data_IF_733449614782
#
_entry.id   IF_733449614782
#
_cell.length_a   1.000
_cell.length_b   1.000
_cell.length_c   1.000
_cell.angle_alpha   90.00
_cell.angle_beta   90.00
_cell.angle_gamma   90.00
#
_symmetry.space_group_name_H-M   'P 1'
#
loop_
_entity.id
_entity.type
_entity.pdbx_description
1 polymer ?
#
# COMPACT_ATOMS: atom_id res chain seq x y z
N UNK A 1 -65.60 -45.86 -47.32
CA UNK A 1 -65.82 -45.55 -45.98
C UNK A 1 -64.56 -46.24 -44.98
N UNK A 2 -63.92 -47.13 -45.10
CA UNK A 2 -63.28 -47.79 -44.33
C UNK A 2 -61.59 -46.87 -44.48
N UNK A 3 -61.02 -47.06 -46.00
CA UNK A 3 -59.84 -46.18 -46.06
C UNK A 3 -59.94 -44.75 -45.45
N UNK A 4 -61.41 -44.05 -45.33
CA UNK A 4 -61.48 -42.69 -44.65
C UNK A 4 -60.78 -42.63 -43.47
N UNK A 5 -61.55 -43.55 -42.65
CA UNK A 5 -61.56 -43.41 -41.40
C UNK A 5 -60.06 -43.87 -40.71
N UNK A 6 -59.57 -44.95 -41.47
CA UNK A 6 -58.07 -45.33 -41.34
C UNK A 6 -57.15 -43.96 -41.27
N UNK A 7 -57.15 -42.89 -42.38
CA UNK A 7 -56.34 -42.09 -42.68
C UNK A 7 -56.96 -41.01 -41.73
N UNK A 8 -57.50 -41.13 -40.91
CA UNK A 8 -58.04 -40.11 -39.48
C UNK A 8 -57.41 -40.63 -38.80
N UNK A 9 -57.40 -41.80 -38.36
CA UNK A 9 -56.59 -42.76 -37.16
C UNK A 9 -55.46 -42.30 -37.32
N UNK A 10 -54.60 -42.68 -38.59
CA UNK A 10 -52.89 -42.22 -38.56
C UNK A 10 -52.84 -40.76 -38.31
N UNK A 11 -53.46 -39.71 -38.68
CA UNK A 11 -53.42 -38.60 -38.74
C UNK A 11 -53.88 -38.00 -37.47
N UNK A 12 -54.36 -39.02 -36.09
CA UNK A 12 -54.86 -38.39 -35.19
C UNK A 12 -53.34 -38.85 -34.43
N UNK A 13 -52.84 -40.29 -34.57
CA UNK A 13 -51.37 -40.69 -34.03
C UNK A 13 -50.27 -40.08 -34.07
N UNK A 14 -50.50 -39.49 -35.07
CA UNK A 14 -49.15 -38.54 -35.21
C UNK A 14 -49.63 -37.00 -34.70
N UNK A 15 -50.74 -36.17 -34.75
CA UNK A 15 -51.09 -35.49 -33.57
C UNK A 15 -50.28 -36.02 -32.62
N UNK A 16 -51.33 -37.07 -32.10
CA UNK A 16 -50.67 -37.63 -30.32
C UNK A 16 -49.36 -37.82 -30.15
N UNK A 17 -48.69 -38.32 -31.15
CA UNK A 17 -46.83 -38.42 -31.07
C UNK A 17 -46.43 -37.01 -30.49
N UNK A 18 -46.47 -35.90 -31.49
CA UNK A 18 -46.11 -34.96 -31.66
C UNK A 18 -46.64 -34.11 -30.40
N UNK A 19 -47.50 -34.01 -29.86
CA UNK A 19 -47.82 -33.63 -28.74
C UNK A 19 -47.04 -34.46 -27.40
N UNK A 20 -47.19 -35.27 -27.51
CA UNK A 20 -46.12 -36.31 -26.61
C UNK A 20 -44.72 -35.99 -26.55
N UNK A 21 -44.07 -35.68 -27.46
CA UNK A 21 -42.78 -35.18 -27.85
C UNK A 21 -42.58 -33.47 -26.80
N UNK A 22 -43.42 -32.61 -27.39
CA UNK A 22 -43.70 -30.95 -26.85
C UNK A 22 -43.69 -31.17 -25.72
N UNK A 23 -44.37 -32.15 -25.25
CA UNK A 23 -44.63 -31.91 -23.96
C UNK A 23 -42.82 -32.83 -22.95
N UNK A 24 -42.80 -33.70 -23.53
CA UNK A 24 -41.25 -34.07 -22.57
C UNK A 24 -40.36 -33.06 -22.77
N UNK A 25 -40.05 -32.53 -24.02
CA UNK A 25 -38.88 -31.63 -24.51
C UNK A 25 -39.11 -30.49 -23.88
N UNK A 26 -40.19 -29.97 -23.11
CA UNK A 26 -40.68 -28.71 -22.69
C UNK A 26 -40.43 -29.04 -21.25
N UNK A 27 -40.91 -29.99 -20.65
CA UNK A 27 -40.55 -30.78 -19.19
C UNK A 27 -38.70 -30.82 -18.79
N UNK A 28 -38.09 -30.83 -19.87
CA UNK A 28 -36.42 -31.08 -19.74
C UNK A 28 -35.65 -29.60 -19.75
N UNK A 29 -36.71 -28.48 -20.50
CA UNK A 29 -36.01 -27.02 -20.68
C UNK A 29 -36.46 -26.82 -18.88
N UNK A 30 -37.40 -26.92 -18.83
CA UNK A 30 -38.06 -26.21 -17.35
C UNK A 30 -37.35 -26.53 -16.25
N UNK A 31 -36.77 -28.03 -16.20
CA UNK A 31 -35.94 -28.99 -15.05
C UNK A 31 -34.57 -28.03 -15.36
N UNK A 32 -34.06 -27.60 -16.33
CA UNK A 32 -32.73 -27.15 -16.56
C UNK A 32 -33.12 -25.84 -15.98
N UNK A 33 -33.76 -25.38 -16.63
CA UNK A 33 -33.97 -23.44 -16.06
C UNK A 33 -34.48 -23.77 -14.29
N UNK A 34 -34.68 -24.56 -13.45
CA UNK A 34 -34.81 -24.39 -12.48
C UNK A 34 -33.36 -24.72 -11.85
N UNK A 35 -32.73 -26.11 -12.11
CA UNK A 35 -31.51 -26.44 -11.85
C UNK A 35 -30.86 -25.36 -11.51
N UNK A 36 -30.47 -24.61 -13.06
CA UNK A 36 -28.91 -23.20 -13.17
C UNK A 36 -30.26 -22.35 -12.09
N UNK A 37 -31.25 -21.89 -12.12
CA UNK A 37 -31.64 -20.89 -10.84
C UNK A 37 -31.17 -21.24 -9.42
N UNK A 38 -31.55 -22.72 -9.16
CA UNK A 38 -31.08 -23.16 -7.55
C UNK A 38 -29.67 -23.46 -7.65
N UNK A 39 -29.13 -22.98 -8.79
CA UNK A 39 -27.14 -23.03 -7.96
C UNK A 39 -27.05 -22.03 -8.24
N UNK A 40 -27.64 -21.01 -8.73
CA UNK A 40 -27.35 -19.13 -9.27
C UNK A 40 -27.23 -18.79 -7.79
N UNK A 41 -28.41 -19.30 -7.43
CA UNK A 41 -29.06 -18.87 -5.53
C UNK A 41 -28.13 -19.62 -5.05
N UNK A 42 -27.30 -20.57 -4.86
CA UNK A 42 -26.94 -21.18 -4.00
C UNK A 42 -25.64 -20.70 -3.99
N UNK A 43 -25.06 -20.14 -5.46
CA UNK A 43 -23.60 -19.79 -5.46
C UNK A 43 -23.89 -18.65 -4.92
N UNK A 44 -25.10 -17.59 -4.86
CA UNK A 44 -25.28 -15.96 -4.49
C UNK A 44 -24.93 -16.36 -2.73
N UNK A 45 -25.88 -16.92 -2.05
CA UNK A 45 -26.02 -17.36 -0.55
C UNK A 45 -24.48 -17.72 -0.20
N UNK A 46 -23.55 -18.34 -1.01
CA UNK A 46 -22.03 -18.40 -0.66
C UNK A 46 -21.53 -17.52 -0.42
N UNK A 47 -21.92 -16.93 -1.65
CA UNK A 47 -20.66 -15.53 -1.81
C UNK A 47 -20.88 -14.65 -0.73
N UNK A 48 -22.48 -14.34 -0.42
CA UNK A 48 -23.34 -13.48 1.10
C UNK A 48 -22.53 -14.00 2.27
N UNK A 49 -22.47 -15.12 2.37
CA UNK A 49 -22.04 -15.46 3.74
C UNK A 49 -20.39 -15.39 4.10
N UNK A 50 -19.68 -15.33 2.64
CA UNK A 50 -18.10 -15.49 3.02
C UNK A 50 -18.09 -14.14 2.62
N UNK A 51 -18.44 -12.91 2.33
CA UNK A 51 -18.97 -11.43 1.93
C UNK A 51 -19.03 -10.72 4.05
N UNK A 52 -19.87 -11.89 4.50
CA UNK A 52 -20.30 -11.57 5.91
C UNK A 52 -19.04 -12.47 6.84
N UNK A 53 -18.49 -12.73 6.54
CA UNK A 53 -17.58 -13.86 7.48
C UNK A 53 -16.11 -12.79 7.53
N UNK A 54 -15.90 -11.97 6.09
CA UNK A 54 -15.21 -11.13 6.10
C UNK A 54 -15.37 -9.67 7.31
N UNK A 55 -16.58 -9.69 6.66
CA UNK A 55 -17.03 -7.76 7.72
C UNK A 55 -16.80 -8.45 8.92
N UNK A 56 -17.03 -9.32 9.53
CA UNK A 56 -17.15 -10.14 11.11
C UNK A 56 -15.38 -10.04 11.31
N UNK A 57 -14.79 -10.48 10.82
CA UNK A 57 -12.83 -10.56 10.72
C UNK A 57 -12.48 -8.93 11.01
N UNK A 58 -13.23 -8.24 9.68
CA UNK A 58 -12.62 -6.74 9.93
C UNK A 58 -13.03 -5.59 11.13
N UNK A 59 -14.24 -6.13 11.28
CA UNK A 59 -14.80 -5.79 13.17
C UNK A 59 -14.19 -6.34 13.98
N UNK A 60 -13.67 -7.11 14.33
CA UNK A 60 -12.92 -7.77 15.16
C UNK A 60 -11.67 -7.11 15.25
N UNK A 61 -10.95 -6.95 14.26
CA UNK A 61 -9.74 -6.64 14.20
C UNK A 61 -9.48 -4.65 14.58
N UNK A 62 -10.89 -4.11 14.24
CA UNK A 62 -11.04 -3.11 14.08
C UNK A 62 -11.39 -3.01 15.89
N UNK A 63 -11.78 -3.18 16.60
CA UNK A 63 -12.20 -3.86 18.01
C UNK A 63 -10.68 -4.11 18.79
N UNK A 64 -9.89 -5.07 18.22
CA UNK A 64 -8.40 -5.31 18.76
C UNK A 64 -7.80 -3.80 18.70
N UNK A 65 -7.98 -3.36 18.11
CA UNK A 65 -7.08 -1.93 17.53
C UNK A 65 -7.20 -0.98 18.70
N UNK A 66 -8.87 -0.27 18.14
CA UNK A 66 -9.30 0.35 19.17
C UNK A 66 -9.13 0.24 21.03
N UNK A 67 -9.14 -1.39 21.04
CA UNK A 67 -8.63 -1.62 22.86
C UNK A 67 -7.57 -1.68 22.95
N UNK A 68 -6.20 -1.46 21.92
CA UNK A 68 -5.03 -1.44 22.10
C UNK A 68 -4.28 -0.32 22.18
N UNK A 69 -5.16 1.05 21.23
CA UNK A 69 -5.16 2.15 21.67
C UNK A 69 -5.36 3.23 23.03
N UNK A 70 -6.79 2.31 23.39
CA UNK A 70 -7.27 2.73 24.74
C UNK A 70 -6.46 2.77 25.59
N UNK A 71 -5.88 0.97 25.70
CA UNK A 71 -4.84 0.60 26.51
C UNK A 71 -3.72 1.24 26.63
N UNK A 72 -3.13 2.26 25.42
CA UNK A 72 -2.36 3.19 25.41
C UNK A 72 -2.32 4.76 26.12
N UNK A 73 -3.67 5.35 25.56
CA UNK A 73 -3.83 6.65 26.01
C UNK A 73 -4.28 6.14 28.02
N UNK A 74 -4.44 5.34 28.96
CA UNK A 74 -4.71 5.31 30.08
C UNK A 74 -3.02 5.08 31.09
N UNK A 75 -2.21 5.03 29.94
CA UNK A 75 -1.00 5.20 30.95
C UNK A 75 0.07 6.59 30.82
N UNK A 76 -0.29 7.62 31.81
CA UNK A 76 -0.51 8.26 31.85
C UNK A 76 1.34 8.80 31.96
N UNK A 77 2.09 8.76 30.52
CA UNK A 77 2.70 9.07 30.00
C UNK A 77 3.05 10.66 29.95
N UNK A 78 3.87 11.42 31.01
CA UNK A 78 4.46 12.35 31.88
C UNK A 78 4.66 13.32 30.27
N UNK A 79 3.85 14.00 30.01
CA UNK A 79 4.07 15.23 28.70
C UNK A 79 5.17 16.23 28.95
N UNK A 80 6.90 15.71 28.88
CA UNK A 80 7.57 16.01 28.21
C UNK A 80 7.79 15.53 26.71
N UNK A 81 8.07 16.69 25.66
CA UNK A 81 8.38 15.89 24.36
C UNK A 81 9.97 15.50 24.77
N UNK A 82 9.78 14.30 24.92
CA UNK A 82 11.26 13.72 24.87
C UNK A 82 11.37 13.34 23.40
N UNK A 83 12.52 13.73 22.58
CA UNK A 83 12.93 13.69 21.45
C UNK A 83 13.59 12.02 21.37
N UNK A 84 12.85 10.67 21.57
CA UNK A 84 13.30 9.56 21.48
C UNK A 84 14.41 9.60 20.80
N UNK A 85 15.95 9.44 21.43
CA UNK A 85 17.39 9.25 19.92
C UNK A 85 16.64 7.93 19.69
N UNK A 86 16.62 7.46 18.62
CA UNK A 86 16.78 6.20 17.64
C UNK A 86 18.44 6.06 17.76
N UNK A 87 18.49 4.92 18.31
CA UNK A 87 20.11 4.67 17.81
C UNK A 87 20.04 4.68 15.82
N UNK A 88 20.36 6.00 16.09
CA UNK A 88 20.52 6.27 13.79
C UNK A 88 22.14 5.44 13.73
N UNK A 89 22.42 4.73 12.33
CA UNK A 89 23.75 5.01 12.14
C UNK A 89 24.32 5.77 11.95
N UNK A 90 25.62 5.96 11.62
CA UNK A 90 25.93 7.32 11.42
C UNK A 90 26.07 7.67 10.13
N UNK A 91 25.86 8.92 9.84
CA UNK A 91 25.91 9.64 8.99
C UNK A 91 26.77 9.47 7.58
N UNK A 92 26.66 8.87 6.62
CA UNK A 92 27.05 8.41 5.34
C UNK A 92 27.74 9.30 4.45
N UNK A 93 28.30 9.65 3.61
CA UNK A 93 28.81 10.50 2.29
C UNK A 93 27.31 10.47 1.55
N UNK A 94 26.55 9.20 1.30
CA UNK A 94 25.56 9.60 0.67
C UNK A 94 24.73 9.69 1.40
N UNK A 95 24.69 9.67 2.62
CA UNK A 95 23.07 10.58 3.56
C UNK A 95 23.14 11.97 3.30
N UNK A 96 25.00 12.44 3.47
CA UNK A 96 24.82 14.25 3.40
C UNK A 96 24.66 13.99 1.97
N UNK A 97 24.64 13.88 0.77
CA UNK A 97 24.58 14.11 -0.67
C UNK A 97 22.79 13.78 -0.52
N UNK A 98 22.55 12.77 -0.47
CA UNK A 98 20.78 12.78 0.30
C UNK A 98 20.11 14.10 0.72
N UNK A 99 20.74 14.36 1.46
CA UNK A 99 20.11 15.53 2.42
C UNK A 99 20.49 16.98 2.00
N UNK A 100 21.38 16.91 1.57
CA UNK A 100 21.94 18.56 1.15
C UNK A 100 22.25 18.70 -0.37
N UNK A 101 22.65 17.75 -0.94
CA UNK A 101 22.84 17.65 -2.50
C UNK A 101 21.56 17.47 -3.01
N UNK A 102 20.43 17.05 -2.97
CA UNK A 102 19.22 16.12 -3.57
C UNK A 102 17.89 17.03 -3.05
N UNK A 103 18.22 17.19 -1.83
CA UNK A 103 16.94 17.95 -1.00
C UNK A 103 16.99 19.57 -1.37
N UNK A 104 16.10 19.78 -2.06
CA UNK A 104 16.03 21.23 -2.38
C UNK A 104 16.11 22.20 -0.87
N UNK A 105 15.35 21.85 0.42
CA UNK A 105 15.52 22.09 1.93
C UNK A 105 17.11 22.47 1.83
N UNK A 106 17.72 21.36 1.73
CA UNK A 106 18.94 20.73 2.05
C UNK A 106 19.96 21.65 1.74
N UNK A 107 19.49 22.24 0.61
CA UNK A 107 20.56 23.27 -0.22
C UNK A 107 20.24 24.77 0.53
N UNK A 108 18.57 25.01 0.84
CA UNK A 108 18.80 26.73 0.99
C UNK A 108 19.23 26.51 2.39
N UNK A 109 19.73 25.22 3.69
CA UNK A 109 20.15 25.04 4.55
C UNK A 109 21.45 25.50 4.35
N UNK A 110 21.79 24.47 3.61
CA UNK A 110 23.69 24.53 3.44
C UNK A 110 23.81 25.72 2.86
N UNK A 111 23.25 26.71 2.23
CA UNK A 111 23.61 27.98 1.56
C UNK A 111 23.51 28.92 2.36
N UNK A 112 22.16 29.15 3.69
CA UNK A 112 22.35 29.55 4.82
C UNK A 112 23.51 29.94 5.57
N UNK A 113 23.83 28.13 5.98
CA UNK A 113 25.09 28.09 7.05
C UNK A 113 26.35 28.58 5.93
N UNK A 114 26.40 28.53 4.96
CA UNK A 114 27.62 29.23 4.29
C UNK A 114 27.70 30.66 4.39
N UNK A 115 26.55 31.13 4.31
CA UNK A 115 26.47 32.43 4.58
C UNK A 115 26.43 33.03 5.54
N UNK A 116 26.19 32.11 6.45
CA UNK A 116 26.21 32.93 8.10
C UNK A 116 27.79 32.87 8.91
N UNK A 117 28.16 31.33 8.47
CA UNK A 117 29.80 31.02 8.54
C UNK A 117 30.74 31.29 8.31
N UNK A 118 30.73 31.87 6.73
CA UNK A 118 32.07 31.11 5.82
C UNK A 118 32.09 32.69 5.29
N UNK A 119 31.72 33.65 5.55
CA UNK A 119 31.55 35.10 4.98
C UNK A 119 33.16 36.11 5.21
N UNK A 120 33.59 35.85 7.08
CA UNK A 120 34.56 36.46 7.50
C UNK A 120 35.19 35.48 8.58
N UNK A 121 36.52 34.96 8.10
CA UNK A 121 37.70 34.15 8.84
C UNK A 121 38.16 35.34 9.61
N UNK A 122 38.58 36.42 9.34
CA UNK A 122 39.44 37.07 9.99
C UNK A 122 38.34 38.12 10.57
N UNK A 123 39.38 38.66 12.25
CA UNK A 123 39.38 39.26 13.08
C UNK A 123 40.14 39.92 13.72
N UNK A 124 39.65 40.99 14.41
CA UNK A 124 40.80 42.25 15.16
C UNK A 124 41.68 41.02 16.14
N UNK A 125 41.26 40.03 16.73
CA UNK A 125 41.84 39.00 17.60
C UNK A 125 41.94 37.57 16.87
N UNK A 126 43.38 36.83 17.57
CA UNK A 126 43.64 35.39 16.63
C UNK A 126 42.53 34.64 17.35
N UNK A 127 41.60 34.74 19.06
CA UNK A 127 41.07 34.00 19.35
C UNK A 127 39.73 34.06 18.58
N UNK A 128 38.88 35.18 17.96
CA UNK A 128 37.96 35.09 17.32
C UNK A 128 37.99 34.63 15.94
N UNK A 129 39.41 34.94 15.41
CA UNK A 129 39.76 34.60 14.12
C UNK A 129 39.76 32.72 13.69
N UNK A 130 40.14 32.42 15.20
CA UNK A 130 40.59 30.49 14.91
C UNK A 130 38.89 30.48 15.61
N UNK A 131 37.82 31.18 16.12
CA UNK A 131 36.39 30.32 16.38
C UNK A 131 35.89 30.09 15.05
N UNK A 132 35.91 31.91 14.51
CA UNK A 132 35.11 31.22 13.62
C UNK A 132 35.52 30.55 12.35
N UNK A 133 37.14 29.96 12.01
CA UNK A 133 37.39 29.28 11.36
C UNK A 133 37.03 28.14 11.94
N UNK A 134 36.69 27.59 12.58
CA UNK A 134 36.28 26.54 13.56
C UNK A 134 34.78 25.96 13.36
N UNK A 135 34.02 27.29 12.94
CA UNK A 135 33.04 27.33 12.41
C UNK A 135 32.59 26.94 10.93
N UNK A 136 33.49 27.30 10.10
CA UNK A 136 33.69 26.84 8.88
C UNK A 136 34.34 25.36 8.46
N UNK A 137 35.23 24.98 9.62
CA UNK A 137 35.69 23.62 9.04
C UNK A 137 34.38 22.89 9.11
N UNK A 138 33.11 23.36 9.91
CA UNK A 138 32.01 22.14 9.66
C UNK A 138 31.78 22.29 8.96
N UNK A 139 31.02 23.50 7.92
CA UNK A 139 29.82 23.91 6.49
C UNK A 139 31.40 23.04 5.94
N UNK A 140 32.79 23.22 5.25
CA UNK A 140 33.59 22.80 4.67
C UNK A 140 33.49 21.10 4.59
N UNK A 141 33.44 20.37 6.04
CA UNK A 141 33.12 19.05 6.43
C UNK A 141 32.08 18.69 5.39
N UNK A 142 30.88 19.11 5.66
CA UNK A 142 29.53 19.14 4.72
C UNK A 142 29.98 18.70 3.25
N UNK A 143 30.18 19.49 3.03
CA UNK A 143 30.39 19.94 1.09
C UNK A 143 31.87 18.75 0.89
N UNK A 144 32.87 18.39 1.53
CA UNK A 144 33.71 17.42 1.23
C UNK A 144 32.96 16.09 1.68
N UNK A 145 31.72 15.73 2.57
CA UNK A 145 31.32 14.52 2.14
C UNK A 145 30.22 14.34 0.92
N UNK A 146 29.53 15.80 0.51
CA UNK A 146 28.28 15.70 -0.44
C UNK A 146 29.59 15.24 -1.75
N UNK A 147 31.28 16.08 -1.70
CA UNK A 147 31.99 15.54 -3.03
C UNK A 147 32.62 14.47 -2.48
N UNK A 148 32.82 13.83 -2.00
CA UNK A 148 33.02 12.49 -1.76
C UNK A 148 32.11 11.42 -2.37
N UNK A 149 30.86 11.68 -1.91
CA UNK A 149 29.79 10.88 -2.53
C UNK A 149 29.40 10.98 -4.21
N UNK A 150 29.92 12.15 -4.45
CA UNK A 150 29.84 12.86 -6.10
C UNK A 150 31.06 12.34 -6.74
N UNK A 151 31.93 11.80 -6.07
CA UNK A 151 33.22 10.78 -6.79
C UNK A 151 32.51 9.20 -7.77
N UNK A 152 33.04 9.55 -8.91
CA UNK A 152 32.72 8.29 -9.60
C UNK A 152 33.01 7.38 -9.19
N UNK A 153 34.51 6.98 -8.42
CA UNK A 153 34.92 6.11 -7.71
C UNK A 153 34.66 5.67 -6.16
N UNK A 154 33.53 6.23 -5.58
CA UNK A 154 33.11 6.50 -4.20
C UNK A 154 32.37 4.70 -4.29
N UNK A 155 32.72 4.33 -3.08
CA UNK A 155 32.09 3.09 -2.69
C UNK A 155 31.74 2.67 -1.59
N UNK A 156 30.17 3.56 -0.57
CA UNK A 156 30.11 3.39 0.59
C UNK A 156 30.75 1.71 0.79
N UNK A 157 31.53 1.75 2.09
CA UNK A 157 31.69 0.25 3.18
C UNK A 157 30.85 0.61 4.06
N UNK A 158 29.73 -0.71 3.85
CA UNK A 158 29.36 -0.39 4.70
C UNK A 158 30.05 -0.78 6.26
N UNK A 159 29.53 0.24 7.17
CA UNK A 159 30.16 0.70 8.88
C UNK A 159 29.07 -0.35 9.24
N UNK A 160 29.30 -1.74 9.73
CA UNK A 160 28.67 -2.59 10.42
C UNK A 160 29.43 -2.01 11.72
N UNK A 161 28.92 -0.83 12.77
CA UNK A 161 29.48 -0.67 13.46
C UNK A 161 27.98 -0.70 14.32
#
# INVERSE_FOLDING_TARGET
MINALFVVAVLAFIVAAAFALAYKVSGEEWQEKYWAENRLHLDTTIQLAKSQEELDKANSRIQQLEESLRNKEQKPEEVGTFVQHRALRPATPETYRVVFDLDLNGQRILEHLTQKYCRNAFSNTDRETNYKLGQQSVVAGIINEINKANDPNYSEVENDA
#
